data_IF_976743596582
#
_entry.id   IF_976743596582
#
_cell.length_a   1.000
_cell.length_b   1.000
_cell.length_c   1.000
_cell.angle_alpha   90.00
_cell.angle_beta   90.00
_cell.angle_gamma   90.00
#
_symmetry.space_group_name_H-M   'P 1'
#
loop_
_entity.id
_entity.type
_entity.pdbx_description
1 polymer ?
#
# COMPACT_ATOMS: atom_id res chain seq x y z
N UNK A 1 -5.48 -9.97 -27.12
CA UNK A 1 -6.65 -9.55 -27.93
C UNK A 1 -7.52 -10.30 -27.26
N UNK A 2 -8.10 -8.71 -26.62
CA UNK A 2 -9.20 -9.45 -26.08
C UNK A 2 -10.59 -9.08 -26.35
N UNK A 3 -10.88 -8.47 -27.41
CA UNK A 3 -12.05 -7.85 -27.46
C UNK A 3 -12.14 -7.52 -29.43
N UNK A 4 -11.44 -7.85 -30.29
CA UNK A 4 -11.45 -7.29 -31.94
C UNK A 4 -11.13 -6.07 -31.95
N UNK A 5 -11.22 -5.52 -31.26
CA UNK A 5 -10.91 -4.05 -31.77
C UNK A 5 -9.38 -3.57 -30.72
N UNK A 6 -8.71 -2.67 -31.65
CA UNK A 6 -7.51 -2.40 -31.56
C UNK A 6 -7.14 -1.28 -30.59
N UNK A 7 -7.35 -1.89 -29.22
CA UNK A 7 -7.23 -1.41 -27.80
C UNK A 7 -6.33 -2.27 -26.99
N UNK A 8 -5.10 -1.88 -26.69
CA UNK A 8 -4.12 -2.30 -25.58
C UNK A 8 -4.24 -2.19 -24.64
N UNK A 9 -5.36 -2.29 -23.90
CA UNK A 9 -6.19 -1.76 -22.52
C UNK A 9 -7.45 -2.61 -22.09
N UNK A 10 -7.78 -3.27 -21.19
CA UNK A 10 -9.34 -3.58 -21.01
C UNK A 10 -10.52 -2.15 -21.04
N UNK A 11 -11.09 -2.67 -20.96
CA UNK A 11 -12.27 -1.62 -21.52
C UNK A 11 -12.24 -0.81 -19.98
N UNK A 12 -12.19 -1.34 -18.66
CA UNK A 12 -12.83 -0.86 -17.41
C UNK A 12 -11.23 -0.27 -17.19
N UNK A 13 -10.85 -0.48 -17.55
CA UNK A 13 -9.24 0.32 -17.11
C UNK A 13 -9.46 1.68 -17.39
N UNK A 14 -9.40 2.79 -16.38
CA UNK A 14 -9.23 4.20 -16.85
C UNK A 14 -8.20 4.79 -16.70
N UNK A 15 -6.73 4.03 -15.81
CA UNK A 15 -5.55 4.48 -16.17
C UNK A 15 -4.89 3.22 -15.63
N UNK A 16 -3.72 3.35 -16.34
CA UNK A 16 -2.35 2.53 -16.42
C UNK A 16 -1.82 2.43 -14.95
N UNK A 17 -0.77 1.82 -14.53
CA UNK A 17 0.24 1.04 -13.61
C UNK A 17 1.34 2.40 -13.71
N UNK A 18 1.24 3.47 -14.35
CA UNK A 18 2.29 4.34 -14.27
C UNK A 18 1.45 6.05 -13.24
N UNK A 19 0.07 5.54 -14.13
CA UNK A 19 -0.68 6.87 -13.03
C UNK A 19 -1.13 7.36 -14.44
N UNK A 20 -1.09 7.16 -15.75
CA UNK A 20 -1.39 7.84 -17.06
C UNK A 20 -3.22 7.17 -17.16
N UNK A 21 -3.72 8.39 -16.89
CA UNK A 21 -5.36 8.26 -17.42
C UNK A 21 -5.26 7.95 -19.14
N UNK A 22 -6.23 6.73 -19.03
CA UNK A 22 -6.14 6.06 -20.67
C UNK A 22 -7.58 5.97 -20.85
N UNK A 23 -8.82 6.38 -20.08
CA UNK A 23 -10.14 6.96 -20.62
C UNK A 23 -10.85 8.12 -19.77
N UNK A 24 -11.32 9.15 -20.61
CA UNK A 24 -11.95 10.02 -19.81
C UNK A 24 -13.08 9.66 -18.86
N UNK A 25 -13.17 10.60 -17.77
CA UNK A 25 -14.11 10.82 -16.72
C UNK A 25 -15.28 11.58 -17.20
N UNK A 26 -16.65 11.12 -16.99
CA UNK A 26 -17.67 12.22 -17.09
C UNK A 26 -17.53 13.18 -15.79
N UNK A 27 -17.18 13.38 -14.88
CA UNK A 27 -17.72 14.09 -13.64
C UNK A 27 -16.18 15.27 -13.75
N UNK A 28 -16.62 16.76 -13.85
CA UNK A 28 -15.57 18.06 -13.81
C UNK A 28 -14.82 18.02 -12.36
N UNK A 29 -13.92 17.93 -13.22
CA UNK A 29 -12.65 17.94 -12.00
C UNK A 29 -12.47 16.56 -11.13
N UNK A 30 -13.24 15.85 -11.63
CA UNK A 30 -12.47 14.22 -11.52
C UNK A 30 -11.01 13.43 -12.27
N UNK A 31 -10.80 12.96 -11.94
CA UNK A 31 -8.87 12.04 -12.09
C UNK A 31 -9.20 10.83 -11.75
N UNK A 32 -8.42 9.93 -12.47
CA UNK A 32 -8.01 8.99 -11.75
C UNK A 32 -7.13 8.42 -10.57
N UNK A 33 -6.58 7.77 -10.06
CA UNK A 33 -5.23 8.18 -9.28
C UNK A 33 -4.14 8.03 -10.41
N UNK A 34 -3.42 8.84 -9.73
CA UNK A 34 -2.13 9.29 -10.57
C UNK A 34 -1.15 8.27 -9.38
N UNK A 35 0.56 8.23 -9.84
CA UNK A 35 1.15 6.72 -9.62
C UNK A 35 1.70 7.07 -7.87
N UNK A 36 1.51 8.12 -7.47
CA UNK A 36 1.97 8.86 -6.00
C UNK A 36 0.75 8.15 -5.51
N UNK A 37 -0.75 8.60 -5.85
CA UNK A 37 -2.03 7.59 -4.83
C UNK A 37 -1.66 6.19 -5.36
N UNK A 38 -1.91 5.73 -6.28
CA UNK A 38 -2.07 4.39 -6.53
C UNK A 38 -0.25 3.79 -5.70
N UNK A 39 0.50 3.99 -5.39
CA UNK A 39 1.50 3.67 -4.73
C UNK A 39 1.29 3.62 -3.31
N UNK A 40 0.35 4.58 -2.92
CA UNK A 40 0.10 5.13 -1.83
C UNK A 40 -0.85 3.94 -1.21
N UNK A 41 -1.94 3.32 -1.90
CA UNK A 41 -3.26 2.69 -1.89
C UNK A 41 -2.07 1.06 -1.87
N UNK A 42 -0.92 0.84 -2.99
CA UNK A 42 -0.72 -0.17 -2.66
C UNK A 42 0.00 -0.82 -1.53
N UNK A 43 1.10 0.14 -0.62
CA UNK A 43 1.44 -0.24 0.08
C UNK A 43 1.15 -0.55 1.26
N UNK A 44 -0.32 -0.85 1.64
CA UNK A 44 -1.25 -1.11 3.00
C UNK A 44 -0.76 -2.66 2.81
N UNK A 45 -0.13 -3.93 1.88
CA UNK A 45 0.21 -4.23 1.87
C UNK A 45 1.47 -5.30 2.90
N UNK A 46 2.17 -4.05 2.86
CA UNK A 46 3.44 -3.95 3.56
C UNK A 46 3.16 -4.03 5.40
N UNK A 47 1.79 -3.17 5.61
CA UNK A 47 1.09 -2.69 6.93
C UNK A 47 0.77 -3.87 7.75
N UNK A 48 -0.35 -4.94 6.69
CA UNK A 48 -1.34 -5.53 6.89
C UNK A 48 -0.31 -6.93 7.89
N UNK A 49 0.69 -7.48 6.86
CA UNK A 49 1.96 -8.77 7.49
C UNK A 49 1.82 -8.36 8.90
N UNK A 50 2.22 -7.01 9.66
CA UNK A 50 2.52 -6.52 10.68
C UNK A 50 0.84 -6.88 11.83
N UNK A 51 -0.17 -5.92 10.83
CA UNK A 51 -1.02 -6.29 11.83
C UNK A 51 -2.13 -7.44 11.44
N UNK A 52 -1.93 -8.43 11.30
CA UNK A 52 -2.65 -9.46 10.75
C UNK A 52 -2.35 -10.66 11.84
N UNK A 53 -0.78 -10.40 12.80
CA UNK A 53 -0.54 -10.68 13.48
C UNK A 53 -1.08 -10.12 14.73
N UNK A 54 -1.73 -9.30 14.89
CA UNK A 54 -2.54 -8.36 16.28
C UNK A 54 -3.47 -9.29 16.82
N UNK A 55 -3.88 -10.31 15.56
CA UNK A 55 -4.62 -11.13 16.45
C UNK A 55 -4.37 -12.49 16.95
N UNK A 56 -2.87 -12.54 16.92
CA UNK A 56 -2.49 -13.50 17.48
C UNK A 56 -1.59 -12.82 18.84
N UNK A 57 -2.64 -13.08 20.20
CA UNK A 57 -2.41 -11.92 21.78
C UNK A 57 -1.04 -12.66 22.12
N UNK A 58 -0.36 -13.60 21.79
CA UNK A 58 1.21 -14.32 21.79
C UNK A 58 1.72 -13.29 21.51
N UNK A 59 1.92 -13.31 20.15
CA UNK A 59 2.79 -12.80 19.34
C UNK A 59 2.61 -11.38 19.35
N UNK A 60 1.62 -10.77 19.61
CA UNK A 60 1.57 -9.27 19.69
C UNK A 60 1.98 -8.44 21.11
N UNK A 61 1.67 -9.65 22.06
CA UNK A 61 2.34 -8.98 23.53
C UNK A 61 4.22 -9.28 23.30
N UNK A 62 4.36 -10.09 23.01
CA UNK A 62 6.07 -10.41 22.98
C UNK A 62 6.15 -8.83 21.67
N UNK A 63 5.93 -8.85 21.12
CA UNK A 63 6.22 -7.57 19.90
C UNK A 63 5.71 -6.60 20.59
N UNK A 64 4.92 -5.89 21.43
CA UNK A 64 4.66 -4.84 22.04
C UNK A 64 5.90 -4.37 23.44
N UNK A 65 5.86 -5.90 24.12
CA UNK A 65 6.89 -5.96 25.34
C UNK A 65 8.03 -5.31 24.54
N UNK A 66 8.80 -5.42 23.64
CA UNK A 66 10.00 -5.45 22.99
C UNK A 66 10.16 -3.81 22.17
N UNK A 67 9.61 -3.75 21.67
CA UNK A 67 8.95 -2.13 20.72
C UNK A 67 7.83 -1.08 20.90
N UNK A 68 7.57 -1.29 22.68
CA UNK A 68 6.12 -0.75 22.71
C UNK A 68 5.12 -0.68 21.48
N UNK A 69 3.52 -0.31 22.31
CA UNK A 69 2.74 0.32 21.60
C UNK A 69 2.75 1.41 20.82
N UNK A 70 2.85 1.18 19.09
CA UNK A 70 2.95 2.20 18.78
C UNK A 70 1.64 2.97 18.64
N UNK A 71 1.40 4.29 19.34
CA UNK A 71 0.17 4.42 19.85
C UNK A 71 -0.38 5.94 19.11
N UNK A 72 0.99 6.38 18.36
CA UNK A 72 1.10 7.57 17.75
C UNK A 72 2.03 7.31 16.60
N UNK A 73 1.99 7.98 15.25
CA UNK A 73 3.04 7.54 13.95
C UNK A 73 4.24 7.90 13.97
N UNK A 74 4.60 8.97 14.53
CA UNK A 74 5.69 8.83 15.31
C UNK A 74 6.27 7.62 15.89
N UNK A 75 5.75 7.51 16.54
CA UNK A 75 6.43 5.86 17.39
C UNK A 75 6.48 5.02 16.27
N UNK A 76 5.03 4.77 15.85
CA UNK A 76 4.87 3.94 14.82
C UNK A 76 6.43 3.78 13.48
N UNK A 77 6.69 5.23 13.00
CA UNK A 77 7.81 5.23 12.36
C UNK A 77 9.35 4.43 12.96
N UNK A 78 9.31 4.76 13.70
CA UNK A 78 10.54 4.79 15.04
C UNK A 78 10.71 3.30 14.74
N UNK A 79 9.52 2.67 14.98
CA UNK A 79 9.57 1.10 15.10
C UNK A 79 10.32 0.46 13.99
N UNK A 80 9.44 0.84 12.82
CA UNK A 80 9.73 0.19 11.67
C UNK A 80 11.33 0.38 11.02
N UNK A 81 11.53 1.77 11.12
CA UNK A 81 13.19 1.48 11.18
C UNK A 81 14.30 0.95 11.87
N UNK A 82 13.49 0.66 12.99
CA UNK A 82 14.41 -0.44 13.61
C UNK A 82 14.51 -1.35 13.21
N UNK A 83 13.34 -1.78 12.81
CA UNK A 83 12.90 -3.25 12.58
C UNK A 83 13.97 -3.75 11.01
N UNK A 84 13.91 -2.41 10.22
CA UNK A 84 14.04 -2.75 8.67
C UNK A 84 15.44 -2.58 9.20
N UNK A 85 16.26 -1.79 9.80
CA UNK A 85 17.85 -1.59 10.09
C UNK A 85 17.95 -2.75 10.73
N UNK A 86 17.88 -3.77 11.59
CA UNK A 86 17.99 -4.69 12.14
C UNK A 86 18.02 -5.73 11.08
N UNK A 87 16.81 -5.79 9.87
CA UNK A 87 16.98 -7.29 8.76
C UNK A 87 18.07 -6.78 7.66
N UNK A 88 18.38 -5.74 7.48
CA UNK A 88 19.58 -4.98 6.74
C UNK A 88 20.57 -5.64 6.77
N UNK A 89 21.20 -5.37 8.07
CA UNK A 89 22.63 -5.92 8.62
C UNK A 89 22.23 -7.74 8.08
N UNK A 90 23.28 -7.96 7.13
CA UNK A 90 23.49 -8.90 6.66
C UNK A 90 25.28 -9.35 7.48
#
# INVERSE_FOLDING_TARGET
>A
MANNIDIPFELERIVDEKGKQIQATSHYGAHPFNKEEQDRIMRVNVCLSCHDYQKDAAIWKKVTDVTGFAKTDAKHREILKKIFKKGTKK
#
